data_IF_068481989991
#
_entry.id   IF_068481989991
#
_cell.length_a   1.000
_cell.length_b   1.000
_cell.length_c   1.000
_cell.angle_alpha   90.00
_cell.angle_beta   90.00
_cell.angle_gamma   90.00
#
_symmetry.space_group_name_H-M   'P 1'
#
loop_
_entity.id
_entity.type
_entity.pdbx_description
1 polymer ?
#
# COMPACT_ATOMS: atom_id res chain seq x y z
N UNK A 1 43.01 18.82 4.32
CA UNK A 1 42.10 17.14 4.07
C UNK A 1 41.03 17.79 5.65
N UNK A 2 41.71 17.33 6.63
CA UNK A 2 40.76 17.63 8.20
C UNK A 2 39.96 18.26 8.52
N UNK A 3 40.11 19.64 7.51
CA UNK A 3 38.78 20.81 7.79
C UNK A 3 37.89 20.68 7.13
N UNK A 4 38.33 20.33 6.18
CA UNK A 4 37.41 20.26 4.71
C UNK A 4 36.18 18.94 5.24
N UNK A 5 36.68 17.66 5.77
CA UNK A 5 36.22 16.55 6.06
C UNK A 5 35.18 17.29 7.41
N UNK A 6 35.66 17.86 8.95
CA UNK A 6 34.63 18.37 9.62
C UNK A 6 33.70 18.78 8.93
N UNK A 7 34.04 20.22 7.90
CA UNK A 7 32.84 21.07 7.19
C UNK A 7 31.52 19.88 6.56
N UNK A 8 32.21 19.05 5.74
CA UNK A 8 31.33 17.77 5.10
C UNK A 8 30.88 17.18 6.34
N UNK A 9 31.07 16.49 7.32
CA UNK A 9 30.77 15.88 8.57
C UNK A 9 29.57 16.90 9.41
N UNK A 10 30.01 17.97 9.30
CA UNK A 10 28.85 19.20 9.95
C UNK A 10 27.71 19.17 9.12
N UNK A 11 28.00 19.51 7.85
CA UNK A 11 26.75 19.54 7.18
C UNK A 11 26.21 19.25 6.63
N UNK A 12 26.60 17.56 6.81
CA UNK A 12 25.24 16.01 7.07
C UNK A 12 24.71 15.88 8.15
N UNK A 13 25.59 16.77 9.26
CA UNK A 13 24.75 15.98 10.58
C UNK A 13 23.55 17.61 10.62
N UNK A 14 23.97 18.41 10.29
CA UNK A 14 22.55 19.34 9.94
C UNK A 14 21.20 18.74 8.78
N UNK A 15 21.51 18.30 7.81
CA UNK A 15 20.91 17.50 7.47
C UNK A 15 19.95 16.83 8.04
N UNK A 16 20.57 15.90 8.55
CA UNK A 16 19.88 14.57 9.41
C UNK A 16 19.44 15.29 10.86
N UNK A 17 19.45 16.22 11.29
CA UNK A 17 18.71 16.89 12.54
C UNK A 17 17.92 17.49 11.83
N UNK A 18 17.72 17.98 10.44
CA UNK A 18 16.82 18.78 9.76
C UNK A 18 16.01 17.67 9.46
N UNK A 19 16.05 16.80 9.05
CA UNK A 19 14.83 15.51 8.71
C UNK A 19 14.80 15.11 10.16
N UNK A 20 15.56 14.80 11.16
CA UNK A 20 14.50 14.05 12.43
C UNK A 20 13.81 15.37 12.80
N UNK A 21 14.31 16.54 12.90
CA UNK A 21 13.05 17.63 12.95
C UNK A 21 11.92 17.64 12.40
N UNK A 22 11.64 17.56 11.16
CA UNK A 22 10.88 17.47 10.36
C UNK A 22 9.99 16.20 10.63
N UNK A 23 10.78 14.94 10.97
CA UNK A 23 9.62 13.68 11.29
C UNK A 23 8.77 14.15 12.69
N UNK A 24 9.50 14.75 13.60
CA UNK A 24 9.12 14.70 14.65
C UNK A 24 7.94 16.09 14.87
N UNK A 25 8.24 17.13 14.02
CA UNK A 25 6.91 17.95 13.50
C UNK A 25 5.74 17.25 12.86
N UNK A 26 6.05 16.49 11.63
CA UNK A 26 4.82 15.41 11.15
C UNK A 26 4.53 14.31 12.75
N UNK A 27 5.05 13.76 13.36
CA UNK A 27 4.54 12.87 14.59
C UNK A 27 3.83 13.66 15.90
N UNK A 28 3.84 15.02 15.99
CA UNK A 28 3.05 16.00 16.78
C UNK A 28 1.89 16.68 15.97
N UNK A 29 1.77 16.31 14.28
CA UNK A 29 1.10 17.00 13.92
C UNK A 29 -0.55 15.96 14.17
N UNK A 30 -2.04 16.42 14.53
CA UNK A 30 -2.61 15.75 15.40
C UNK A 30 -3.25 15.37 14.28
N UNK A 31 -3.95 13.86 14.35
CA UNK A 31 -4.72 13.66 13.37
C UNK A 31 -6.29 14.93 13.59
N UNK A 32 -6.71 15.30 12.18
CA UNK A 32 -7.55 16.26 12.16
C UNK A 32 -9.36 14.98 12.33
N UNK A 33 -9.52 15.86 13.47
CA UNK A 33 -11.16 15.10 14.52
C UNK A 33 -11.02 15.14 15.42
N UNK A 34 -12.15 15.57 16.30
CA UNK A 34 -12.01 16.04 17.92
C UNK A 34 -11.87 14.62 18.83
N UNK A 35 -12.30 13.37 17.66
CA UNK A 35 -12.19 11.99 18.33
C UNK A 35 -11.38 11.16 17.81
N UNK A 36 -10.06 11.83 17.08
CA UNK A 36 -9.09 10.60 16.51
C UNK A 36 -8.14 10.18 17.37
N UNK A 37 -8.59 9.22 17.60
CA UNK A 37 -7.15 8.50 18.87
C UNK A 37 -6.21 8.05 18.05
N UNK A 38 -4.84 8.15 18.57
CA UNK A 38 -3.29 7.79 17.90
C UNK A 38 -3.54 6.13 17.35
N UNK A 39 -3.23 5.57 16.24
CA UNK A 39 -2.90 4.31 15.72
C UNK A 39 -2.59 3.65 16.71
N UNK A 40 -3.11 2.56 16.83
CA UNK A 40 -2.54 0.98 17.35
C UNK A 40 -1.33 0.09 16.78
N UNK A 41 -0.11 0.61 17.25
CA UNK A 41 0.56 -0.56 16.33
C UNK A 41 0.26 -2.00 16.74
N UNK A 42 -0.08 -2.64 15.91
CA UNK A 42 -0.44 -4.43 15.78
C UNK A 42 0.92 -4.88 16.26
N UNK A 43 0.17 -6.27 17.11
CA UNK A 43 1.57 -7.11 17.36
C UNK A 43 1.83 -8.28 15.64
N UNK A 44 3.05 -8.04 15.33
CA UNK A 44 3.47 -8.39 13.87
C UNK A 44 4.50 -9.08 13.91
N UNK A 45 4.73 -10.22 13.97
CA UNK A 45 5.69 -11.70 13.42
C UNK A 45 6.49 -11.23 12.11
N UNK A 46 7.00 -10.50 12.18
CA UNK A 46 7.80 -9.58 10.99
C UNK A 46 8.91 -11.13 10.84
N UNK A 47 9.05 -11.40 9.89
CA UNK A 47 10.55 -12.70 9.31
C UNK A 47 11.59 -11.57 7.85
N UNK A 48 12.53 -11.48 8.32
CA UNK A 48 13.19 -11.16 7.03
C UNK A 48 13.19 -12.26 5.34
N UNK A 49 12.66 -11.25 4.60
CA UNK A 49 13.31 -12.22 3.17
C UNK A 49 14.37 -12.60 2.93
N UNK A 50 14.67 -13.50 1.96
CA UNK A 50 15.65 -14.11 1.63
C UNK A 50 16.76 -12.92 0.53
N UNK A 51 16.19 -11.85 -0.22
CA UNK A 51 16.85 -10.74 -0.55
C UNK A 51 15.42 -9.49 -0.44
N UNK A 52 16.82 -8.58 0.23
CA UNK A 52 15.90 -7.28 0.25
C UNK A 52 15.14 -7.57 1.63
N UNK A 53 13.99 -6.48 1.54
CA UNK A 53 13.08 -6.05 2.61
C UNK A 53 11.87 -6.13 2.14
N UNK A 54 10.77 -7.00 2.43
CA UNK A 54 9.30 -6.94 1.82
C UNK A 54 8.61 -6.68 3.22
N UNK A 55 7.83 -5.35 2.79
CA UNK A 55 7.40 -4.41 3.31
C UNK A 55 5.77 -4.84 3.18
N UNK A 56 4.85 -4.96 3.62
CA UNK A 56 3.32 -5.05 3.77
C UNK A 56 2.82 -4.18 3.81
N UNK A 57 1.90 -3.54 2.63
CA UNK A 57 1.07 -2.06 2.21
C UNK A 57 -0.44 -2.60 2.37
N UNK A 58 -0.95 -1.92 3.19
CA UNK A 58 -2.81 -2.01 3.56
C UNK A 58 -3.34 -1.33 3.36
N UNK A 59 -4.11 -0.90 2.36
CA UNK A 59 -5.09 0.49 2.39
C UNK A 59 -6.55 -0.08 2.80
N UNK A 60 -6.88 0.44 4.08
CA UNK A 60 -8.35 0.20 4.69
C UNK A 60 -9.04 0.96 4.24
N UNK A 61 -10.15 0.85 4.17
CA UNK A 61 -11.42 1.95 4.37
C UNK A 61 -11.98 2.61 5.41
N UNK A 62 -11.40 1.98 6.97
CA UNK A 62 -12.02 2.11 8.09
C UNK A 62 -11.13 3.71 8.36
N UNK A 63 -11.86 4.59 9.04
CA UNK A 63 -11.26 5.37 9.94
C UNK A 63 -10.64 5.79 11.23
N UNK A 64 -9.66 5.98 11.39
CA UNK A 64 -8.92 6.27 12.21
C UNK A 64 -9.42 6.20 13.44
N UNK A 65 -9.56 5.63 14.44
CA UNK A 65 -10.35 5.26 15.30
C UNK A 65 -12.00 5.18 14.96
N UNK A 66 -12.42 4.66 14.40
CA UNK A 66 -13.51 3.35 13.87
C UNK A 66 -13.51 2.47 14.84
N UNK A 67 -14.25 1.32 15.11
CA UNK A 67 -14.30 0.28 15.64
C UNK A 67 -13.88 -0.56 14.51
N UNK A 68 -12.47 -1.14 13.91
CA UNK A 68 -11.68 -1.64 13.23
C UNK A 68 -12.75 -3.57 12.64
N UNK A 69 -13.86 -3.36 13.61
CA UNK A 69 -14.42 -4.86 13.11
C UNK A 69 -15.25 -4.69 11.99
N UNK A 70 -15.09 -3.88 10.81
CA UNK A 70 -16.00 -3.84 9.55
C UNK A 70 -15.19 -3.33 8.36
N UNK A 71 -13.97 -2.90 9.00
CA UNK A 71 -12.75 -2.86 7.86
C UNK A 71 -12.24 -3.28 7.26
N UNK A 72 -12.47 -3.14 6.12
CA UNK A 72 -11.49 -3.79 4.98
C UNK A 72 -10.55 -2.95 4.09
N UNK A 73 -9.95 -4.25 3.61
CA UNK A 73 -8.62 -3.70 2.87
C UNK A 73 -8.83 -3.65 1.58
N UNK A 74 -9.03 -2.71 1.00
CA UNK A 74 -9.16 -2.62 -0.79
C UNK A 74 -7.96 -2.42 -1.31
N UNK A 75 -6.47 -2.81 -0.95
CA UNK A 75 -5.02 -2.65 -1.56
C UNK A 75 -3.77 -3.68 -0.19
N UNK A 76 -3.83 -4.72 -0.70
CA UNK A 76 -2.70 -5.71 -0.55
C UNK A 76 -1.92 -5.96 -1.03
N UNK A 77 -0.44 -4.59 -0.72
CA UNK A 77 0.62 -4.91 -1.84
C UNK A 77 1.72 -5.36 -0.92
N UNK A 78 2.70 -5.68 -1.09
CA UNK A 78 4.27 -5.85 -1.10
C UNK A 78 5.10 -5.25 -2.09
N UNK A 79 5.62 -4.55 -0.77
CA UNK A 79 6.85 -4.04 -1.84
C UNK A 79 8.40 -4.56 -1.20
N UNK A 80 9.33 -5.01 -2.12
CA UNK A 80 10.54 -5.33 -1.61
C UNK A 80 11.51 -4.22 -2.27
N UNK A 81 12.11 -4.08 -1.20
CA UNK A 81 13.41 -2.56 -1.41
C UNK A 81 15.03 -3.50 -0.86
N UNK A 82 16.00 -2.64 -1.34
CA UNK A 82 17.22 -3.25 -0.95
C UNK A 82 17.70 -4.65 -1.36
N UNK A 83 17.02 -5.31 -2.47
CA UNK A 83 17.27 -6.01 -3.07
C UNK A 83 18.76 -5.91 -3.50
N UNK A 84 19.09 -7.62 -3.93
CA UNK A 84 20.54 -7.37 -4.89
C UNK A 84 20.39 -7.00 -6.30
N UNK A 85 19.29 -6.39 -6.93
CA UNK A 85 19.06 -5.91 -8.67
C UNK A 85 19.27 -4.43 -7.94
N UNK A 86 19.26 -4.17 -6.41
CA UNK A 86 19.08 -2.47 -6.07
C UNK A 86 17.47 -1.87 -6.60
N UNK A 87 17.12 -2.96 -7.07
CA UNK A 87 15.24 -2.57 -8.10
C UNK A 87 14.00 -2.30 -7.34
N UNK A 88 13.30 -2.07 -6.93
CA UNK A 88 11.83 -1.81 -5.94
C UNK A 88 10.96 -2.90 -7.05
N UNK A 89 10.61 -3.90 -6.54
CA UNK A 89 9.97 -4.61 -6.73
C UNK A 89 8.09 -4.34 -6.13
N UNK A 90 7.28 -4.43 -6.67
CA UNK A 90 5.59 -4.16 -5.90
C UNK A 90 4.98 -5.61 -6.57
N UNK A 91 4.03 -6.18 -5.71
CA UNK A 91 3.46 -7.26 -6.07
C UNK A 91 2.02 -6.98 -5.65
N UNK A 92 0.83 -6.58 -5.81
CA UNK A 92 -0.07 -6.19 -5.39
C UNK A 92 -1.12 -7.74 -5.63
N UNK A 93 -1.90 -7.91 -4.59
CA UNK A 93 -2.52 -8.96 -4.35
C UNK A 93 -4.33 -8.30 -4.46
N UNK A 94 -5.09 -9.08 -5.42
CA UNK A 94 -6.17 -9.00 -5.66
C UNK A 94 -7.05 -9.37 -4.53
N UNK A 95 -7.36 -8.50 -3.96
CA UNK A 95 -8.61 -8.40 -2.70
C UNK A 95 -9.24 -9.92 -2.57
N UNK A 96 -9.90 -10.25 -3.78
CA UNK A 96 -11.19 -11.31 -3.96
C UNK A 96 -10.07 -12.61 -4.55
N UNK A 97 -8.83 -12.51 -4.12
CA UNK A 97 -8.16 -13.96 -4.08
C UNK A 97 -8.34 -14.99 -3.00
N UNK A 98 -9.11 -16.25 -3.32
CA UNK A 98 -9.25 -16.93 -2.38
C UNK A 98 -8.25 -17.89 -1.79
N UNK A 99 -8.35 -17.90 -0.50
CA UNK A 99 -7.01 -18.43 0.64
C UNK A 99 -7.74 -19.04 1.46
N UNK A 100 -6.86 -20.12 1.76
CA UNK A 100 -7.40 -21.23 2.98
C UNK A 100 -6.62 -20.21 4.20
N UNK A 101 -7.60 -20.19 5.20
CA UNK A 101 -7.27 -19.46 6.38
C UNK A 101 -7.18 -20.72 7.57
N UNK A 102 -6.09 -21.00 8.36
CA UNK A 102 -6.49 -22.08 9.58
C UNK A 102 -7.22 -21.60 10.60
N UNK A 103 -8.54 -22.87 10.91
CA UNK A 103 -9.49 -22.60 11.56
C UNK A 103 -10.42 -21.58 11.29
N UNK A 104 -10.55 -21.34 9.67
CA UNK A 104 -11.54 -20.83 9.51
C UNK A 104 -12.36 -21.09 8.20
N UNK A 105 -11.48 -21.61 7.11
CA UNK A 105 -11.88 -21.96 6.21
C UNK A 105 -12.18 -23.87 6.63
N UNK A 106 -13.14 -24.29 5.40
CA UNK A 106 -13.97 -25.88 5.96
C UNK A 106 -12.76 -26.55 6.22
N UNK A 107 -12.61 -27.32 6.86
CA UNK A 107 -11.94 -28.38 6.82
C UNK A 107 -12.51 -29.75 6.26
N UNK A 108 -12.27 -30.39 5.88
CA UNK A 108 -12.41 -32.01 5.42
C UNK A 108 -13.55 -32.22 3.81
N UNK A 109 -13.20 -31.82 2.78
CA UNK A 109 -13.43 -31.68 1.99
C UNK A 109 -12.44 -32.94 1.04
N UNK A 110 -12.07 -34.30 1.09
CA UNK A 110 -11.50 -35.10 1.02
C UNK A 110 -10.70 -35.20 -0.37
N UNK A 111 -11.38 -34.35 -1.41
CA UNK A 111 -10.64 -34.50 -2.39
C UNK A 111 -9.48 -33.34 -3.06
N UNK A 112 -9.81 -32.03 -1.73
CA UNK A 112 -8.72 -31.12 -1.94
C UNK A 112 -7.97 -30.75 -0.93
N UNK A 113 -6.28 -30.96 -0.69
CA UNK A 113 -5.66 -30.62 0.06
C UNK A 113 -5.69 -28.89 0.36
N UNK A 114 -6.52 -28.71 0.98
CA UNK A 114 -6.57 -27.42 1.55
C UNK A 114 -7.76 -27.04 0.66
N UNK A 115 -9.01 -26.16 1.93
CA UNK A 115 -10.32 -25.78 0.83
C UNK A 115 -9.65 -24.28 0.70
N UNK A 116 -9.30 -23.53 -0.40
CA UNK A 116 -9.16 -22.05 -0.31
C UNK A 116 -10.99 -21.45 -0.82
N UNK A 117 -11.36 -20.58 0.32
CA UNK A 117 -12.86 -20.57 0.46
C UNK A 117 -12.81 -18.64 1.22
N UNK A 118 -11.84 -18.29 1.85
CA UNK A 118 -11.83 -17.08 2.05
C UNK A 118 -11.24 -16.34 0.63
N UNK A 119 -11.75 -14.50 0.84
CA UNK A 119 -11.37 -13.72 0.18
C UNK A 119 -10.53 -13.22 0.92
N UNK A 120 -9.02 -13.29 0.35
CA UNK A 120 -7.38 -12.02 1.23
C UNK A 120 -8.27 -11.10 1.78
N UNK A 121 -8.81 -10.74 1.54
CA UNK A 121 -9.49 -9.08 2.23
C UNK A 121 -10.23 -9.32 3.29
N UNK A 122 -10.64 -10.65 3.54
CA UNK A 122 -11.63 -11.56 5.09
C UNK A 122 -10.58 -11.78 5.95
N UNK A 123 -9.43 -11.77 5.38
CA UNK A 123 -8.59 -12.08 6.63
C UNK A 123 -8.00 -11.25 7.08
N UNK A 124 -8.00 -9.71 6.80
CA UNK A 124 -7.68 -8.59 7.38
C UNK A 124 -8.90 -8.45 8.10
N UNK A 125 -10.22 -8.55 8.40
CA UNK A 125 -11.37 -8.48 8.96
C UNK A 125 -11.42 -8.80 10.15
N UNK A 126 -11.22 -10.28 9.95
CA UNK A 126 -11.02 -11.34 10.52
C UNK A 126 -9.76 -11.33 11.95
N UNK A 127 -8.98 -10.71 11.06
CA UNK A 127 -7.48 -10.33 12.52
C UNK A 127 -7.87 -9.20 12.84
N UNK A 128 -8.53 -8.24 12.68
CA UNK A 128 -8.86 -6.83 13.57
C UNK A 128 -10.07 -7.49 14.69
N UNK A 129 -11.01 -8.21 13.68
CA UNK A 129 -12.06 -8.94 15.12
C UNK A 129 -10.96 -9.81 16.30
N UNK A 130 -10.19 -10.39 16.17
CA UNK A 130 -9.30 -11.12 16.82
C UNK A 130 -8.12 -9.92 17.51
N UNK A 131 -8.38 -9.27 17.99
CA UNK A 131 -7.34 -8.27 19.13
C UNK A 131 -6.75 -7.65 18.24
N UNK A 132 -6.97 -6.88 16.99
CA UNK A 132 -6.41 -5.74 16.24
C UNK A 132 -5.05 -6.68 15.38
N UNK A 133 -5.31 -7.64 14.84
CA UNK A 133 -3.91 -8.74 14.57
C UNK A 133 -4.26 -8.30 12.70
N UNK A 134 -5.05 -7.13 11.92
CA UNK A 134 -5.61 -7.43 11.01
C UNK A 134 -4.03 -7.44 10.06
N UNK A 135 -3.41 -7.03 9.99
CA UNK A 135 -1.48 -6.84 9.05
C UNK A 135 -1.39 -8.62 9.42
N UNK A 136 -0.97 -8.87 10.84
CA UNK A 136 -0.66 -10.17 10.91
C UNK A 136 -0.72 -11.12 10.27
N UNK A 137 -2.61 -11.14 10.30
CA UNK A 137 -2.84 -12.37 9.92
C UNK A 137 -3.13 -12.49 8.58
N UNK A 138 -3.52 -10.93 7.76
CA UNK A 138 -2.71 -10.97 6.13
C UNK A 138 -1.37 -11.73 5.77
N UNK A 139 -0.32 -10.77 7.07
CA UNK A 139 1.28 -11.57 7.05
C UNK A 139 1.27 -13.27 6.38
N UNK A 140 0.58 -13.62 7.57
CA UNK A 140 0.06 -15.16 7.86
C UNK A 140 -0.39 -15.67 6.09
N UNK A 141 -1.32 -15.32 5.76
CA UNK A 141 -2.08 -16.12 4.43
C UNK A 141 -1.22 -15.78 3.56
N UNK A 142 -0.03 -14.53 2.96
CA UNK A 142 0.55 -14.52 2.10
C UNK A 142 1.52 -15.16 2.11
N UNK A 143 2.12 -15.68 3.57
CA UNK A 143 3.23 -16.58 3.91
C UNK A 143 2.81 -17.93 3.92
N UNK A 144 1.19 -18.12 3.86
CA UNK A 144 1.36 -19.47 3.48
C UNK A 144 0.69 -20.10 2.34
N UNK A 145 -0.05 -19.08 1.72
CA UNK A 145 -0.73 -19.25 0.26
C UNK A 145 0.52 -18.82 -0.67
N UNK A 146 1.33 -18.05 -0.31
CA UNK A 146 2.21 -17.91 -1.43
C UNK A 146 3.77 -17.72 -1.23
N UNK A 147 4.09 -18.11 -0.04
CA UNK A 147 5.21 -18.30 1.03
C UNK A 147 5.96 -17.33 0.71
N UNK A 148 5.83 -16.34 1.00
CA UNK A 148 6.09 -14.97 1.15
C UNK A 148 7.02 -14.28 2.77
N UNK A 149 8.00 -14.14 3.09
CA UNK A 149 8.23 -13.81 4.43
C UNK A 149 8.26 -11.92 4.05
N UNK A 150 7.37 -11.52 5.53
CA UNK A 150 7.37 -10.04 5.13
C UNK A 150 7.74 -9.87 6.52
N UNK A 151 8.56 -8.59 6.62
CA UNK A 151 9.73 -8.01 7.37
C UNK A 151 9.03 -6.72 8.33
N UNK A 152 8.19 -5.98 7.72
CA UNK A 152 7.87 -4.89 8.01
C UNK A 152 5.89 -4.79 7.57
N UNK A 153 5.11 -3.70 8.20
CA UNK A 153 3.73 -3.67 7.62
C UNK A 153 3.46 -1.74 7.52
N UNK A 154 2.98 -1.32 6.67
CA UNK A 154 2.19 0.42 6.76
C UNK A 154 0.70 0.04 6.47
N UNK A 155 -0.33 -0.13 7.32
CA UNK A 155 -1.54 0.38 6.96
C UNK A 155 -1.86 2.01 6.51
N UNK A 156 -2.50 2.07 5.65
CA UNK A 156 -2.69 3.56 5.66
C UNK A 156 -3.72 4.00 5.06
N UNK A 157 -5.13 4.60 5.65
CA UNK A 157 -6.31 4.91 5.84
C UNK A 157 -6.55 5.88 4.42
N UNK A 158 -7.56 6.86 3.82
CA UNK A 158 -7.75 7.45 2.98
C UNK A 158 -7.12 8.71 3.16
N UNK A 159 -7.65 9.32 4.58
CA UNK A 159 -6.82 10.36 4.89
C UNK A 159 -5.50 10.53 5.48
N UNK A 160 -5.37 9.40 5.91
CA UNK A 160 -3.49 9.31 5.80
C UNK A 160 -3.11 9.72 4.57
N UNK A 161 -3.24 8.76 4.00
CA UNK A 161 -3.16 8.76 2.10
C UNK A 161 -2.64 10.14 1.76
N UNK A 162 -4.05 11.09 1.62
CA UNK A 162 -4.08 12.03 1.61
C UNK A 162 -3.23 13.34 1.92
N UNK A 163 -3.48 13.67 3.49
CA UNK A 163 -2.34 14.05 4.28
C UNK A 163 -0.67 13.98 3.94
N UNK A 164 -0.41 12.81 4.01
CA UNK A 164 1.22 12.43 3.50
C UNK A 164 1.39 12.86 1.84
N UNK A 165 0.42 12.69 1.04
CA UNK A 165 1.20 13.27 -0.44
C UNK A 165 1.06 14.83 -0.63
N UNK A 166 -0.12 15.73 0.59
CA UNK A 166 0.15 16.73 0.49
C UNK A 166 0.65 17.57 0.79
N UNK A 167 1.64 16.79 1.84
CA UNK A 167 2.96 17.14 2.77
C UNK A 167 3.94 16.75 1.76
N UNK A 168 4.05 15.81 1.16
CA UNK A 168 5.23 15.41 0.63
C UNK A 168 5.26 16.20 -1.05
N UNK A 169 4.28 16.56 -1.24
CA UNK A 169 3.97 17.17 -2.50
C UNK A 169 3.08 18.23 -2.62
N UNK A 170 3.46 19.43 -2.06
CA UNK A 170 2.35 20.64 -2.07
C UNK A 170 1.90 21.25 -3.25
N UNK A 171 2.55 21.32 -4.01
CA UNK A 171 2.42 21.17 -5.82
C UNK A 171 1.45 20.04 -6.55
N UNK A 172 1.37 19.11 -5.49
CA UNK A 172 0.46 18.14 -6.09
C UNK A 172 1.65 16.85 -7.17
N UNK A 173 1.27 15.52 -7.32
CA UNK A 173 1.85 15.11 -8.19
C UNK A 173 1.53 15.06 -9.74
N UNK A 174 2.58 14.50 -10.33
CA UNK A 174 2.34 14.62 -11.25
C UNK A 174 1.73 13.59 -12.23
N UNK A 175 0.52 13.10 -12.84
CA UNK A 175 0.21 11.94 -13.08
C UNK A 175 -0.21 12.69 -14.92
N UNK A 176 0.40 10.88 -15.79
CA UNK A 176 -0.51 10.60 -16.70
C UNK A 176 -2.52 9.69 -16.43
N UNK A 177 -2.90 10.66 -16.43
CA UNK A 177 -4.72 9.84 -15.75
C UNK A 177 -5.11 8.80 -16.76
N UNK A 178 -4.69 7.77 -16.94
CA UNK A 178 -5.72 6.44 -17.70
C UNK A 178 -6.63 6.18 -17.13
N UNK A 179 -7.60 6.32 -18.27
CA UNK A 179 -8.99 4.99 -18.12
C UNK A 179 -9.13 4.00 -18.98
N UNK A 180 -9.58 2.85 -19.22
CA UNK A 180 -9.97 1.92 -19.88
C UNK A 180 -11.38 2.61 -20.67
N UNK A 181 -11.92 1.63 -21.41
CA UNK A 181 -13.14 2.31 -21.70
C UNK A 181 -13.79 1.92 -20.96
N UNK A 182 -15.37 2.89 -21.04
CA UNK A 182 -16.55 2.46 -19.67
C UNK A 182 -17.72 2.18 -20.89
N UNK A 183 -18.28 0.67 -20.34
CA UNK A 183 -19.47 0.54 -21.57
C UNK A 183 -18.85 0.19 -22.89
N UNK A 184 -17.46 0.41 -23.38
CA UNK A 184 -16.92 -0.39 -24.46
C UNK A 184 -16.74 1.02 -25.20
N UNK A 185 -16.85 2.31 -24.84
CA UNK A 185 -16.90 3.96 -25.21
C UNK A 185 -15.43 4.47 -24.78
N UNK A 186 -14.72 4.91 -25.66
CA UNK A 186 -13.40 5.88 -24.65
C UNK A 186 -13.98 7.15 -24.30
N UNK A 187 -13.56 7.38 -22.90
CA UNK A 187 -13.76 8.49 -22.09
C UNK A 187 -12.44 9.81 -22.00
N UNK A 188 -12.77 10.90 -22.29
CA UNK A 188 -12.32 11.69 -21.85
C UNK A 188 -11.96 12.49 -20.69
N UNK A 189 -13.45 11.79 -19.57
CA UNK A 189 -13.09 12.34 -18.01
C UNK A 189 -14.38 11.40 -17.69
N UNK A 190 -13.87 11.18 -16.08
CA UNK A 190 -14.96 10.25 -15.41
C UNK A 190 -15.28 10.83 -14.25
N UNK A 191 -16.37 10.42 -13.88
CA UNK A 191 -16.75 10.93 -12.10
C UNK A 191 -16.34 9.80 -11.23
N UNK A 192 -15.64 10.92 -10.03
CA UNK A 192 -15.58 9.11 -9.14
C UNK A 192 -15.85 9.75 -7.81
N UNK A 193 -16.02 9.28 -7.06
CA UNK A 193 -16.89 9.38 -5.77
C UNK A 193 -15.99 9.98 -4.81
N UNK A 194 -16.22 11.03 -3.86
CA UNK A 194 -15.23 11.66 -3.43
C UNK A 194 -15.35 11.59 -1.62
N UNK A 195 -14.95 10.51 -1.33
CA UNK A 195 -15.46 10.09 0.18
C UNK A 195 -14.82 11.15 1.09
N UNK A 196 -13.49 11.63 0.64
CA UNK A 196 -12.82 12.79 2.00
C UNK A 196 -14.10 14.09 2.11
N UNK A 197 -14.68 14.37 1.05
CA UNK A 197 -15.52 15.43 1.03
C UNK A 197 -16.75 15.11 1.39
N UNK A 198 -17.04 14.34 1.55
CA UNK A 198 -18.70 13.07 2.38
C UNK A 198 -19.01 14.68 3.25
N UNK A 199 -20.30 14.65 3.00
CA UNK A 199 -20.92 15.88 4.35
C UNK A 199 -22.12 15.44 4.24
N UNK A 200 -23.06 15.25 5.17
CA UNK A 200 -24.10 14.57 5.44
C UNK A 200 -24.36 13.67 5.23
N UNK A 201 -23.69 12.44 5.18
CA UNK A 201 -23.66 11.27 4.71
C UNK A 201 -23.95 11.24 3.09
N UNK A 202 -23.70 12.09 2.72
CA UNK A 202 -23.49 12.29 0.54
C UNK A 202 -22.50 12.82 0.51
N UNK A 203 -21.98 11.58 -0.56
CA UNK A 203 -20.60 11.40 -1.20
C UNK A 203 -20.53 12.06 -2.45
N UNK A 204 -19.84 13.88 -2.45
CA UNK A 204 -20.08 13.75 -3.77
C UNK A 204 -19.75 13.70 -4.97
N UNK A 205 -19.47 13.77 -6.09
CA UNK A 205 -18.79 13.33 -7.68
C UNK A 205 -17.52 14.84 -7.70
N UNK A 206 -16.29 13.97 -7.94
CA UNK A 206 -15.34 14.71 -8.82
C UNK A 206 -14.91 14.42 -9.62
N UNK A 207 -14.58 15.37 -11.06
CA UNK A 207 -14.73 15.02 -12.33
C UNK A 207 -12.89 14.85 -12.51
N UNK A 208 -12.27 14.05 -13.07
CA UNK A 208 -10.62 13.62 -13.43
C UNK A 208 -10.82 13.42 -14.85
N UNK A 209 -10.01 14.34 -15.55
CA UNK A 209 -10.09 13.94 -16.72
C UNK A 209 -8.63 12.96 -17.20
N UNK A 210 -8.86 12.81 -18.97
CA UNK A 210 -7.90 11.78 -19.18
C UNK A 210 -7.06 12.70 -19.59
N UNK A 211 -5.35 12.23 -19.29
CA UNK A 211 -4.12 13.17 -19.51
C UNK A 211 -3.39 13.83 -18.68
N UNK A 212 -1.95 14.54 -19.11
CA UNK A 212 -1.23 14.89 -17.68
C UNK A 212 -1.35 15.78 -17.00
N UNK A 213 -2.01 15.69 -15.83
CA UNK A 213 -2.42 16.49 -14.34
C UNK A 213 -1.28 16.64 -13.36
N UNK A 214 -1.47 17.95 -12.25
CA UNK A 214 -1.16 17.00 -11.10
C UNK A 214 -2.31 17.17 -10.44
N UNK A 215 -1.65 16.31 -9.18
CA UNK A 215 -3.09 15.57 -8.36
C UNK A 215 -2.79 15.66 -7.27
N UNK A 216 -3.27 16.46 -6.34
CA UNK A 216 -3.46 16.50 -4.88
C UNK A 216 -3.76 15.20 -4.09
N UNK A 217 -3.62 15.05 -2.74
CA UNK A 217 -3.47 13.48 -2.08
C UNK A 217 -5.61 13.23 -2.45
N UNK A 218 -5.96 14.03 -2.22
CA UNK A 218 -7.58 13.72 -2.75
C UNK A 218 -7.55 13.16 -4.10
N UNK A 219 -7.34 14.46 -5.03
CA UNK A 219 -7.45 13.72 -6.10
C UNK A 219 -6.47 12.37 -6.55
N UNK A 220 -5.52 12.59 -6.37
CA UNK A 220 -4.74 10.83 -6.26
C UNK A 220 -5.31 10.00 -5.76
N UNK A 221 -5.74 9.83 -4.26
CA UNK A 221 -6.88 8.96 -4.01
C UNK A 221 -8.08 8.74 -4.57
N UNK A 222 -8.56 9.27 -4.86
CA UNK A 222 -10.05 9.30 -5.82
C UNK A 222 -9.43 8.31 -7.48
N UNK A 223 -8.21 8.82 -7.77
CA UNK A 223 -8.35 8.66 -9.02
C UNK A 223 -7.61 7.16 -9.11
N UNK A 224 -6.97 6.82 -7.98
CA UNK A 224 -6.41 5.26 -7.64
C UNK A 224 -7.56 4.32 -7.11
N UNK A 225 -8.50 4.66 -6.57
CA UNK A 225 -9.88 4.34 -6.48
C UNK A 225 -10.70 3.72 -7.46
N UNK A 226 -10.67 4.20 -8.43
CA UNK A 226 -11.71 4.38 -9.54
C UNK A 226 -11.68 2.62 -9.90
N UNK A 227 -13.14 2.34 -10.34
CA UNK A 227 -13.17 0.80 -10.59
C UNK A 227 -14.64 0.66 -11.61
N UNK A 228 -15.35 2.32 -12.31
CA UNK A 228 -16.26 1.78 -12.86
C UNK A 228 -15.94 1.88 -14.73
N UNK A 229 -14.66 1.93 -14.75
CA UNK A 229 -14.05 1.20 -16.64
C UNK A 229 -14.33 -0.55 -16.85
N UNK A 230 -13.82 -0.55 -17.95
CA UNK A 230 -14.11 -1.98 -18.20
C UNK A 230 -12.65 -2.90 -17.89
N UNK A 231 -11.78 -2.38 -17.18
CA UNK A 231 -10.84 -3.24 -15.95
C UNK A 231 -11.69 -3.16 -15.18
N UNK A 232 -12.31 -2.68 -14.05
CA UNK A 232 -12.84 -2.99 -12.92
C UNK A 232 -11.73 -3.08 -11.89
N UNK A 233 -11.56 -3.86 -11.20
CA UNK A 233 -10.60 -4.45 -10.16
C UNK A 233 -9.25 -4.15 -10.82
N UNK A 234 -8.87 -4.78 -11.62
CA UNK A 234 -7.62 -4.94 -12.26
C UNK A 234 -7.35 -2.97 -12.56
N UNK A 235 -8.13 -2.56 -13.72
CA UNK A 235 -7.48 -1.20 -13.51
C UNK A 235 -7.41 -0.41 -12.57
N UNK A 236 -7.56 -0.51 -11.17
CA UNK A 236 -7.93 0.05 -10.13
C UNK A 236 -6.65 -0.35 -9.47
N UNK A 237 -6.25 -1.68 -9.59
CA UNK A 237 -4.72 -2.61 -9.20
C UNK A 237 -3.59 -1.66 -9.68
N UNK A 238 -3.85 -1.58 -10.96
CA UNK A 238 -2.92 -1.16 -12.09
C UNK A 238 -2.86 0.84 -11.44
N UNK A 239 -3.65 1.38 -11.43
CA UNK A 239 -3.94 2.57 -11.38
C UNK A 239 -2.96 3.13 -9.66
N UNK A 240 -3.05 1.86 -8.74
CA UNK A 240 -2.82 2.27 -7.84
C UNK A 240 -0.86 1.98 -7.82
N UNK A 241 -0.51 1.06 -8.53
CA UNK A 241 0.87 0.71 -8.92
C UNK A 241 1.47 1.92 -9.16
N UNK A 242 0.80 2.63 -10.44
CA UNK A 242 0.63 3.76 -10.86
C UNK A 242 1.67 5.15 -10.50
N UNK A 243 0.21 5.24 -9.51
CA UNK A 243 0.15 6.15 -8.48
C UNK A 243 1.46 5.86 -7.67
N UNK A 244 1.77 5.09 -7.25
CA UNK A 244 2.73 4.04 -6.16
C UNK A 244 4.53 4.76 -7.06
N UNK A 245 4.05 4.33 -8.09
CA UNK A 245 5.48 4.50 -8.89
C UNK A 245 5.79 5.84 -9.49
N UNK A 246 4.78 7.38 -9.61
CA UNK A 246 4.79 8.12 -9.69
C UNK A 246 5.12 8.75 -8.48
N UNK A 247 4.55 8.48 -7.25
CA UNK A 247 5.38 9.07 -6.20
C UNK A 247 6.68 8.62 -5.86
N UNK A 248 7.21 7.76 -6.32
CA UNK A 248 8.45 6.87 -5.68
C UNK A 248 9.88 8.02 -7.02
N UNK A 249 9.31 7.77 -8.13
CA UNK A 249 9.85 8.78 -9.46
C UNK A 249 10.10 9.87 -8.82
N UNK A 250 8.87 10.82 -8.29
CA UNK A 250 8.93 12.37 -8.14
C UNK A 250 9.80 12.40 -6.42
N UNK A 251 9.65 11.26 -5.49
CA UNK A 251 10.55 11.32 -4.13
C UNK A 251 11.88 12.10 -4.52
N UNK A 252 12.43 11.30 -5.58
CA UNK A 252 13.70 11.89 -6.31
C UNK A 252 14.10 13.27 -5.76
N UNK A 253 13.32 14.11 -5.91
CA UNK A 253 14.12 15.58 -5.60
C UNK A 253 14.48 15.64 -4.50
N UNK A 254 15.78 16.48 -4.10
CA UNK A 254 16.99 16.22 -2.71
C UNK A 254 15.58 17.74 -1.94
N UNK A 255 15.02 18.13 -2.36
CA UNK A 255 14.16 19.19 -1.86
C UNK A 255 12.95 18.09 -1.29
N UNK A 256 12.67 17.09 -1.66
CA UNK A 256 11.60 16.46 -0.40
C UNK A 256 12.24 15.51 0.41
N UNK A 257 13.57 15.73 0.95
CA UNK A 257 14.13 15.02 1.61
C UNK A 257 13.76 15.96 3.30
N UNK A 258 13.40 16.87 3.37
CA UNK A 258 12.59 17.40 4.61
C UNK A 258 11.35 17.49 4.73
N UNK A 259 10.22 17.64 3.60
CA UNK A 259 8.89 17.39 3.32
C UNK A 259 8.86 15.96 3.20
N UNK A 260 9.85 14.68 2.50
CA UNK A 260 9.17 13.72 3.35
C UNK A 260 9.66 13.48 4.59
N UNK A 261 10.37 13.70 5.19
CA UNK A 261 10.76 13.33 6.48
C UNK A 261 9.41 13.53 7.54
N UNK A 262 8.92 14.70 7.49
CA UNK A 262 7.77 15.54 7.80
C UNK A 262 5.98 14.72 6.78
N UNK A 263 6.08 14.30 6.00
CA UNK A 263 4.96 12.99 5.40
C UNK A 263 5.21 12.02 6.11
N UNK A 264 6.56 11.22 6.20
CA UNK A 264 6.64 10.26 7.28
C UNK A 264 6.15 10.15 8.81
N UNK A 265 6.42 11.29 9.41
CA UNK A 265 6.33 11.68 10.62
C UNK A 265 4.73 11.68 10.74
N UNK A 266 3.86 12.18 10.03
CA UNK A 266 2.44 12.06 9.68
C UNK A 266 1.87 11.00 9.58
N UNK A 267 2.52 10.24 9.06
CA UNK A 267 2.14 8.47 8.38
C UNK A 267 2.07 8.15 9.43
N UNK A 268 3.47 8.06 10.63
CA UNK A 268 3.50 7.29 12.12
C UNK A 268 2.48 7.73 12.62
N UNK A 269 2.16 8.74 13.26
CA UNK A 269 1.33 9.90 14.02
C UNK A 269 -0.20 9.19 13.50
N UNK A 270 -0.33 8.59 12.54
CA UNK A 270 -1.88 8.69 11.96
C UNK A 270 -2.42 7.16 11.67
N UNK A 271 -1.34 6.43 11.56
CA UNK A 271 -1.34 5.02 10.83
C UNK A 271 -0.48 3.53 11.86
N UNK A 272 -1.14 2.87 11.98
CA UNK A 272 -0.56 1.55 12.19
C UNK A 272 0.80 1.10 11.65
N UNK A 273 1.69 1.23 11.95
CA UNK A 273 3.46 0.44 11.21
C UNK A 273 4.26 0.03 12.21
N UNK A 274 4.81 -0.76 11.58
CA UNK A 274 5.91 -1.63 12.51
C UNK A 274 7.36 -0.98 11.94
N UNK A 275 7.49 -0.56 10.83
CA UNK A 275 8.54 0.29 10.03
C UNK A 275 9.36 0.91 11.05
N UNK A 276 10.59 0.84 11.60
CA UNK A 276 11.70 1.58 12.42
C UNK A 276 11.82 3.06 11.81
N UNK A 277 11.66 4.19 12.45
CA UNK A 277 12.39 5.41 11.76
C UNK A 277 14.02 5.28 11.04
N UNK A 278 14.53 4.33 12.28
CA UNK A 278 16.18 3.89 11.97
C UNK A 278 16.35 3.66 10.41
N UNK A 279 15.23 2.60 10.03
CA UNK A 279 15.06 1.83 8.90
C UNK A 279 15.13 2.69 7.69
N UNK A 280 14.16 3.58 7.88
CA UNK A 280 14.01 4.89 6.48
C UNK A 280 14.74 6.02 6.83
N UNK A 281 15.42 6.24 7.68
CA UNK A 281 17.07 6.98 7.96
C UNK A 281 17.93 6.03 7.10
N UNK A 282 18.45 5.35 7.36
CA UNK A 282 19.52 4.04 6.63
C UNK A 282 19.01 3.60 5.45
N UNK A 283 18.20 3.71 5.09
CA UNK A 283 17.44 3.08 3.57
C UNK A 283 16.93 4.47 2.91
N UNK A 284 16.43 5.44 3.53
CA UNK A 284 16.04 6.07 2.62
C UNK A 284 16.15 6.64 1.41
N UNK A 285 17.61 6.92 1.22
CA UNK A 285 18.79 7.66 0.31
C UNK A 285 18.76 6.06 -0.84
N UNK A 286 18.93 5.18 -0.25
CA UNK A 286 18.92 3.76 -1.32
C UNK A 286 17.38 3.71 -1.93
N UNK A 287 16.59 3.93 -1.19
CA UNK A 287 15.26 3.83 -2.04
C UNK A 287 14.93 4.86 -2.94
N UNK A 288 15.50 5.81 -2.96
CA UNK A 288 15.54 7.09 -3.71
C UNK A 288 16.41 6.50 -4.86
N UNK A 289 17.74 6.09 -4.84
CA UNK A 289 18.51 5.30 -5.42
C UNK A 289 17.96 4.54 -6.77
N UNK A 290 17.04 3.36 -5.88
CA UNK A 290 16.63 2.47 -6.32
C UNK A 290 14.98 2.42 -7.22
N UNK A 291 14.90 3.31 -6.94
CA UNK A 291 13.51 4.18 -7.99
C UNK A 291 14.42 4.67 -8.77
N UNK A 292 15.91 5.04 -8.97
CA UNK A 292 16.36 5.00 -10.41
C UNK A 292 16.49 3.90 -11.49
N UNK A 293 16.77 3.20 -10.73
CA UNK A 293 16.72 1.85 -11.34
C UNK A 293 15.75 0.84 -12.21
N UNK A 294 15.02 1.52 -11.92
CA UNK A 294 13.60 1.22 -12.72
C UNK A 294 12.29 0.86 -11.01
N UNK A 295 11.61 0.30 -11.70
CA UNK A 295 10.13 -0.65 -10.36
C UNK A 295 9.79 -1.56 -11.35
N UNK A 296 9.70 -2.71 -10.79
CA UNK A 296 9.41 -3.74 -11.40
C UNK A 296 7.53 -3.75 -10.85
N UNK A 297 6.33 -4.06 -11.24
CA UNK A 297 5.34 -4.13 -10.98
C UNK A 297 4.65 -5.64 -11.52
N UNK A 298 4.15 -6.22 -10.27
CA UNK A 298 3.27 -7.23 -10.42
C UNK A 298 1.86 -7.60 -9.81
N UNK A 299 0.93 -7.99 -10.63
CA UNK A 299 -0.75 -8.05 -10.23
C UNK A 299 -0.45 -9.74 -9.96
N UNK A 300 -1.07 -10.53 -8.70
CA UNK A 300 -1.92 -11.65 -8.10
C UNK A 300 -3.52 -11.44 -8.20
N UNK A 301 -3.58 -12.04 -8.98
CA UNK A 301 -3.42 -13.17 -10.38
C UNK A 301 -3.04 -12.28 -11.36
N UNK A 302 -2.70 -12.35 -12.60
CA UNK A 302 -2.39 -11.64 -13.48
C UNK A 302 -3.77 -11.37 -14.51
N UNK A 303 -3.60 -11.19 -15.15
CA UNK A 303 -5.13 -10.63 -15.60
C UNK A 303 -5.76 -12.08 -17.09
N UNK A 304 -6.33 -12.67 -16.04
CA UNK A 304 -6.89 -14.11 -17.13
C UNK A 304 -6.60 -15.14 -16.42
N UNK A 305 -5.70 -15.14 -15.28
CA UNK A 305 -5.13 -16.07 -14.59
C UNK A 305 -5.33 -16.71 -13.29
N UNK A 306 -6.77 -17.20 -13.46
CA UNK A 306 -7.45 -17.49 -12.77
C UNK A 306 -8.99 -18.34 -13.01
N UNK A 307 -9.47 -18.93 -12.22
CA UNK A 307 -10.50 -20.01 -12.40
C UNK A 307 -11.93 -19.30 -11.05
N UNK A 308 -12.99 -18.99 -12.23
CA UNK A 308 -13.99 -17.98 -11.16
C UNK A 308 -14.15 -19.36 -10.11
N UNK A 309 -14.36 -19.20 -8.91
CA UNK A 309 -15.13 -19.90 -7.22
C UNK A 309 -15.48 -18.67 -7.03
N UNK A 310 -15.97 -19.80 -5.54
CA UNK A 310 -17.07 -19.29 -4.82
C UNK A 310 -16.45 -19.23 -3.30
N UNK A 311 -16.38 -18.06 -2.65
CA UNK A 311 -16.10 -18.08 -0.93
C UNK A 311 -16.84 -19.21 -0.27
N UNK A 312 -17.11 -19.10 1.10
CA UNK A 312 -17.70 -20.21 1.49
C UNK A 312 -19.00 -19.09 2.03
N UNK A 313 -19.52 -18.20 1.40
CA UNK A 313 -20.49 -17.46 1.62
C UNK A 313 -21.53 -17.03 0.47
N UNK A 314 -21.00 -17.83 -0.78
CA UNK A 314 -21.25 -17.70 -1.84
C UNK A 314 -20.96 -16.46 -3.16
N UNK A 315 -19.77 -16.05 -1.94
CA UNK A 315 -19.07 -14.41 -2.90
C UNK A 315 -18.44 -14.73 -4.05
N UNK A 316 -18.61 -14.16 -5.16
CA UNK A 316 -17.39 -14.68 -5.81
C UNK A 316 -15.90 -14.59 -5.93
N UNK A 317 -14.94 -15.63 -6.25
CA UNK A 317 -13.96 -14.71 -5.82
C UNK A 317 -12.75 -15.58 -7.19
N UNK A 318 -11.71 -15.65 -6.89
CA UNK A 318 -10.56 -15.58 -7.73
C UNK A 318 -9.60 -16.80 -7.54
N UNK A 319 -10.22 -18.08 -7.50
CA UNK A 319 -9.12 -19.04 -7.61
C UNK A 319 -7.95 -19.62 -8.82
N UNK A 320 -6.64 -19.12 -8.17
CA UNK A 320 -5.21 -19.31 -8.85
C UNK A 320 -4.56 -20.31 -8.54
N UNK A 321 -3.05 -20.42 -9.14
CA UNK A 321 -2.50 -21.92 -9.13
C UNK A 321 -1.27 -21.63 -8.51
N UNK A 322 -1.47 -21.30 -6.94
CA UNK A 322 -0.38 -21.20 -6.05
C UNK A 322 0.80 -21.32 -6.14
N UNK A 323 1.35 -22.77 -7.07
CA UNK A 323 2.49 -23.12 -6.96
C UNK A 323 3.00 -22.39 -8.22
N UNK A 324 2.66 -21.90 -9.04
CA UNK A 324 3.09 -21.41 -10.15
C UNK A 324 3.46 -19.75 -9.85
N UNK A 325 2.69 -19.24 -8.95
CA UNK A 325 2.81 -17.93 -8.18
C UNK A 325 4.08 -18.44 -7.29
N UNK A 326 3.64 -19.26 -6.44
CA UNK A 326 5.04 -19.31 -6.02
C UNK A 326 6.09 -19.46 -6.28
N UNK A 327 6.44 -20.03 -7.54
CA UNK A 327 7.75 -19.98 -8.37
C UNK A 327 7.90 -19.12 -9.03
N UNK A 328 7.07 -17.90 -9.21
CA UNK A 328 7.23 -16.30 -10.07
C UNK A 328 7.60 -15.48 -8.87
N UNK A 329 7.12 -15.80 -7.91
CA UNK A 329 8.14 -14.96 -6.92
C UNK A 329 9.57 -15.25 -6.18
N UNK A 330 9.65 -16.71 -6.22
CA UNK A 330 10.78 -17.05 -6.17
C UNK A 330 12.02 -17.16 -7.13
N UNK A 331 11.10 -16.39 -8.19
CA UNK A 331 12.65 -15.83 -9.64
C UNK A 331 12.31 -14.52 -9.47
N UNK A 332 11.35 -13.64 -8.79
CA UNK A 332 11.95 -12.37 -8.18
C UNK A 332 11.97 -12.22 -6.81
N UNK A 333 13.25 -12.85 -6.27
CA UNK A 333 13.57 -12.58 -5.24
C UNK A 333 12.25 -12.48 -3.66
N UNK A 334 11.23 -11.92 -3.85
CA UNK A 334 10.49 -12.57 -2.96
C UNK A 334 10.40 -12.59 -1.61
N UNK A 335 10.66 -14.84 -2.41
CA UNK A 335 10.34 -15.78 -1.53
C UNK A 335 11.36 -16.03 -0.90
#
# INVERSE_FOLDING_TARGET
VKRILKWIALFFLLIIGGMVFMFVKGLNSKPAGKDAKPAVVEKFNGKKSRDGVNILILGTDGRIGEKSDETRTDSIMVVNVNNKEGKIKMVSFMRDTLVHIDGVSQQNIPEYDGYYDQKLNTAFTIGEQNNNQGAELVRQMLKDNFDIDIQYYAMVDFKTFATAIDTLFPNGVEMNAQFSTVDGEKVSEVEVPDDLNMKDGVVPQQTIKVGKQRMDGRTLLNYSRFRKDDEGDFGRTRRQQEVMSAIMHQIKDPTKLFTGSEALGKVFAMTSTNVPFSFLLTNGLGLVGSAGKGIERVTIPENGDWVDAYDMYGGQGLLVDFDAYKKKLYQMGLR
#
